data_IF_815102522698
#
_entry.id   IF_815102522698
#
_cell.length_a   1.000
_cell.length_b   1.000
_cell.length_c   1.000
_cell.angle_alpha   90.00
_cell.angle_beta   90.00
_cell.angle_gamma   90.00
#
_symmetry.space_group_name_H-M   'P 1'
#
loop_
_entity.id
_entity.type
_entity.pdbx_description
1 polymer ?
#
# COMPACT_ATOMS: atom_id res chain seq x y z
N UNK A 1 14.19 33.85 -3.52
CA UNK A 1 15.00 33.28 -2.82
C UNK A 1 13.92 31.84 -2.58
N UNK A 2 14.52 31.10 -3.66
CA UNK A 2 13.82 29.48 -3.91
C UNK A 2 14.08 28.36 -2.59
N UNK A 3 13.09 27.92 -2.20
CA UNK A 3 13.30 27.55 -0.58
C UNK A 3 13.17 25.65 -1.59
N UNK A 4 14.28 25.15 -0.56
CA UNK A 4 14.46 23.63 -0.89
C UNK A 4 13.69 22.83 -0.61
N UNK A 5 12.53 22.95 -0.09
CA UNK A 5 10.89 22.47 -0.05
C UNK A 5 10.64 22.51 -1.51
N UNK A 6 10.68 23.41 -1.47
CA UNK A 6 9.94 23.46 -3.35
C UNK A 6 10.41 23.11 -4.84
N UNK A 7 12.48 22.97 -4.60
CA UNK A 7 13.02 22.07 -5.33
C UNK A 7 12.65 20.65 -5.28
N UNK A 8 12.54 20.30 -4.03
CA UNK A 8 12.32 18.29 -3.85
C UNK A 8 10.67 18.26 -4.71
N UNK A 9 10.16 19.43 -4.22
CA UNK A 9 8.53 18.88 -4.60
C UNK A 9 8.49 19.14 -6.67
N UNK A 10 9.51 19.44 -6.71
CA UNK A 10 9.34 20.24 -8.47
C UNK A 10 10.04 18.22 -8.54
N UNK A 11 11.18 18.07 -8.59
CA UNK A 11 11.98 16.99 -8.40
C UNK A 11 11.08 15.29 -8.41
N UNK A 12 10.29 15.60 -7.33
CA UNK A 12 9.57 14.12 -7.01
C UNK A 12 8.40 14.46 -7.77
N UNK A 13 7.79 15.54 -8.57
CA UNK A 13 6.95 15.36 -9.39
C UNK A 13 7.03 15.28 -10.72
N UNK A 14 8.58 15.62 -11.05
CA UNK A 14 9.07 15.59 -12.24
C UNK A 14 9.30 14.03 -12.70
N UNK A 15 9.96 13.15 -11.78
CA UNK A 15 10.37 11.81 -11.30
C UNK A 15 8.90 11.35 -11.54
N UNK A 16 8.02 11.78 -10.83
CA UNK A 16 6.20 11.14 -11.08
C UNK A 16 6.06 10.76 -12.49
N UNK A 17 6.33 12.20 -13.17
CA UNK A 17 5.84 12.46 -14.04
C UNK A 17 6.21 11.31 -15.16
N UNK A 18 7.77 11.16 -15.23
CA UNK A 18 8.51 10.03 -15.68
C UNK A 18 8.17 8.71 -15.67
N UNK A 19 7.74 8.47 -14.62
CA UNK A 19 7.12 7.01 -13.88
C UNK A 19 6.06 6.61 -14.68
N UNK A 20 5.19 7.61 -14.37
CA UNK A 20 3.63 7.67 -15.36
C UNK A 20 3.26 7.15 -16.72
N UNK A 21 4.51 7.91 -17.17
CA UNK A 21 4.69 8.12 -19.15
C UNK A 21 5.37 6.67 -19.41
N UNK A 22 6.24 5.95 -18.34
CA UNK A 22 7.39 5.30 -18.80
C UNK A 22 6.89 3.85 -18.20
N UNK A 23 6.07 3.40 -17.03
CA UNK A 23 5.63 2.10 -16.14
C UNK A 23 4.71 1.61 -17.02
N UNK A 24 3.49 2.19 -17.93
CA UNK A 24 3.12 1.15 -19.04
C UNK A 24 3.76 0.61 -20.03
N UNK A 25 4.76 0.89 -20.56
CA UNK A 25 5.88 0.68 -21.51
C UNK A 25 6.86 -0.50 -20.66
N UNK A 26 7.10 -0.06 -19.67
CA UNK A 26 7.98 -1.25 -18.56
C UNK A 26 7.07 -2.55 -18.87
N UNK A 27 6.25 -2.18 -18.43
CA UNK A 27 4.97 -2.93 -17.44
C UNK A 27 4.86 -3.91 -18.27
N UNK A 28 4.96 -3.99 -19.74
CA UNK A 28 5.15 -4.82 -20.64
C UNK A 28 6.19 -5.91 -21.29
N UNK A 29 7.18 -5.65 -20.90
CA UNK A 29 8.54 -6.14 -20.63
C UNK A 29 8.76 -6.94 -19.53
N UNK A 30 8.74 -8.13 -20.15
CA UNK A 30 8.68 -9.40 -18.99
C UNK A 30 10.00 -9.21 -18.48
N UNK A 31 11.27 -9.70 -18.77
CA UNK A 31 12.17 -9.48 -17.99
C UNK A 31 12.17 -8.44 -17.34
N UNK A 32 11.83 -7.30 -17.30
CA UNK A 32 12.10 -5.84 -16.33
C UNK A 32 11.04 -5.91 -15.48
N UNK A 33 9.98 -6.06 -15.35
CA UNK A 33 8.94 -6.83 -15.04
C UNK A 33 8.94 -7.55 -13.95
N UNK A 34 9.74 -8.76 -14.10
CA UNK A 34 9.87 -9.56 -13.25
C UNK A 34 11.19 -9.88 -12.19
N UNK A 35 12.54 -8.43 -12.83
CA UNK A 35 13.39 -7.82 -12.28
C UNK A 35 12.82 -6.94 -11.05
N UNK A 36 11.86 -6.10 -11.24
CA UNK A 36 11.15 -5.26 -10.78
C UNK A 36 10.66 -5.60 -9.19
N UNK A 37 9.51 -7.07 -9.75
CA UNK A 37 8.93 -7.66 -8.44
C UNK A 37 10.44 -8.49 -7.30
N UNK A 38 11.46 -9.25 -8.13
CA UNK A 38 12.54 -9.72 -7.26
C UNK A 38 12.78 -8.89 -6.47
N UNK A 39 13.38 -7.54 -7.29
CA UNK A 39 13.94 -6.82 -6.22
C UNK A 39 12.93 -5.97 -5.18
N UNK A 40 11.68 -5.76 -5.41
CA UNK A 40 10.60 -5.79 -4.30
C UNK A 40 10.86 -6.85 -3.44
N UNK A 41 10.29 -8.22 -3.74
CA UNK A 41 10.40 -8.87 -2.72
C UNK A 41 11.94 -9.17 -1.88
N UNK A 42 12.61 -8.88 -2.43
CA UNK A 42 13.95 -8.60 -1.98
C UNK A 42 13.64 -7.55 -0.52
N UNK A 43 13.44 -6.18 -1.08
CA UNK A 43 13.57 -5.17 -0.17
C UNK A 43 12.30 -5.66 0.99
N UNK A 44 11.29 -5.93 0.46
CA UNK A 44 10.04 -6.78 1.72
C UNK A 44 10.68 -7.51 2.91
N UNK A 45 12.30 -8.79 2.06
CA UNK A 45 12.63 -9.39 2.88
C UNK A 45 13.33 -9.01 4.08
N UNK A 46 14.19 -7.36 3.27
CA UNK A 46 15.41 -6.92 4.09
C UNK A 46 14.56 -5.55 4.92
N UNK A 47 13.86 -5.21 4.58
CA UNK A 47 13.14 -4.18 5.28
C UNK A 47 11.65 -4.76 7.08
N UNK A 48 11.33 -5.74 6.33
CA UNK A 48 10.74 -7.19 7.15
C UNK A 48 11.94 -7.54 8.12
N UNK A 49 13.11 -7.74 7.74
CA UNK A 49 13.97 -8.16 9.06
C UNK A 49 14.38 -6.87 9.89
N UNK A 50 14.11 -5.78 9.67
CA UNK A 50 14.21 -4.58 10.28
C UNK A 50 12.79 -4.22 10.94
N UNK A 51 12.00 -4.42 10.52
CA UNK A 51 10.76 -4.62 11.79
C UNK A 51 10.41 -5.74 12.77
N UNK A 52 10.92 -6.86 12.09
CA UNK A 52 11.00 -8.23 12.99
C UNK A 52 11.79 -7.74 14.40
N UNK A 53 13.08 -6.94 13.84
CA UNK A 53 13.75 -6.55 15.33
C UNK A 53 12.99 -5.55 16.31
N UNK A 54 11.82 -5.42 15.75
CA UNK A 54 11.11 -4.81 16.73
C UNK A 54 10.28 -6.03 18.04
N UNK A 55 11.08 -5.62 19.33
CA UNK A 55 10.72 -6.95 20.18
C UNK A 55 9.33 -6.28 20.44
N UNK A 56 8.40 -5.06 20.44
CA UNK A 56 7.38 -5.09 21.09
C UNK A 56 6.31 -5.57 20.18
N UNK A 57 6.52 -5.67 18.66
CA UNK A 57 5.77 -6.49 18.07
C UNK A 57 5.05 -8.53 18.06
N UNK A 58 4.29 -8.80 18.11
CA UNK A 58 4.10 -10.46 18.38
C UNK A 58 4.22 -11.17 16.95
N UNK A 59 5.23 -11.97 16.77
CA UNK A 59 5.08 -12.94 15.48
C UNK A 59 4.37 -12.95 14.70
N UNK A 60 2.92 -13.24 15.23
CA UNK A 60 2.33 -12.97 14.30
C UNK A 60 2.08 -12.12 13.47
N UNK A 61 1.89 -10.98 14.04
CA UNK A 61 1.78 -9.24 13.21
C UNK A 61 2.75 -9.52 12.23
N UNK A 62 4.20 -9.71 12.45
CA UNK A 62 5.27 -9.30 12.29
C UNK A 62 5.19 -10.46 10.62
N UNK A 63 5.05 -11.73 10.64
CA UNK A 63 4.79 -12.81 9.85
C UNK A 63 3.39 -12.07 8.82
N UNK A 64 2.11 -11.62 9.15
CA UNK A 64 1.37 -11.00 8.19
C UNK A 64 1.85 -9.48 7.61
N UNK A 65 2.45 -8.73 8.17
CA UNK A 65 2.99 -7.54 7.45
C UNK A 65 3.80 -8.19 6.18
N UNK A 66 5.02 -9.06 6.39
CA UNK A 66 5.96 -9.27 5.61
C UNK A 66 5.10 -9.95 4.42
N UNK A 67 3.55 -10.93 4.63
CA UNK A 67 3.02 -11.36 3.63
C UNK A 67 2.04 -10.59 2.93
N UNK A 68 1.32 -9.17 3.68
CA UNK A 68 0.87 -8.03 2.85
C UNK A 68 1.60 -7.46 2.27
N UNK A 69 3.46 -7.31 2.47
CA UNK A 69 3.39 -6.98 1.73
C UNK A 69 4.30 -7.16 0.35
N UNK A 70 4.58 -8.94 0.02
CA UNK A 70 3.97 -9.26 -0.94
C UNK A 70 2.89 -9.24 -1.70
N UNK A 71 1.71 -9.67 -1.29
CA UNK A 71 0.29 -9.50 -1.73
C UNK A 71 -0.09 -7.95 -2.41
N UNK A 72 0.57 -6.63 -1.90
CA UNK A 72 0.29 -5.87 -2.51
C UNK A 72 1.41 -5.70 -3.41
N UNK A 73 2.32 -6.04 -3.67
CA UNK A 73 3.50 -6.03 -4.75
C UNK A 73 3.22 -6.77 -5.75
N UNK A 74 2.96 -7.60 -5.54
CA UNK A 74 1.89 -8.92 -6.87
C UNK A 74 0.73 -7.91 -7.37
N UNK A 75 -0.05 -7.41 -6.16
CA UNK A 75 -1.03 -7.19 -6.50
C UNK A 75 -1.05 -5.81 -7.61
N UNK A 76 -0.33 -4.80 -7.08
CA UNK A 76 0.94 -3.94 -7.73
C UNK A 76 1.11 -4.19 -9.48
N UNK A 77 2.01 -4.76 -9.68
CA UNK A 77 2.52 -6.09 -10.56
C UNK A 77 1.24 -6.22 -11.57
N UNK A 78 0.14 -7.19 -11.11
CA UNK A 78 -1.05 -7.31 -12.13
C UNK A 78 -1.71 -5.89 -12.25
N UNK A 79 -1.96 -4.52 -11.73
CA UNK A 79 -2.50 -3.56 -12.10
C UNK A 79 -1.64 -3.06 -13.02
N UNK A 80 -0.54 -2.84 -13.11
CA UNK A 80 0.69 -2.42 -14.18
C UNK A 80 0.36 -3.21 -15.50
N UNK A 81 -0.16 -4.27 -15.45
CA UNK A 81 -0.22 -4.80 -16.44
C UNK A 81 -1.66 -4.64 -16.94
N UNK A 82 -2.50 -3.95 -16.41
CA UNK A 82 -3.78 -3.67 -17.01
C UNK A 82 -3.50 -1.98 -17.32
N UNK A 83 -4.26 -1.36 -18.52
CA UNK A 83 -4.74 -0.19 -18.74
C UNK A 83 -5.09 0.40 -18.19
N UNK A 84 -4.40 0.85 -16.88
CA UNK A 84 -4.58 2.21 -16.28
C UNK A 84 -4.49 3.63 -16.71
N UNK A 85 -5.45 4.27 -16.38
CA UNK A 85 -5.81 5.36 -17.32
C UNK A 85 -4.74 6.54 -16.34
N UNK A 86 -4.00 7.36 -17.24
CA UNK A 86 -2.46 8.11 -16.53
C UNK A 86 -2.94 9.27 -15.98
N UNK A 87 -4.36 9.43 -15.22
CA UNK A 87 -4.44 10.12 -14.59
C UNK A 87 -4.83 9.48 -12.98
N UNK A 88 -5.53 7.83 -12.94
CA UNK A 88 -5.69 7.06 -12.24
C UNK A 88 -4.18 7.04 -11.08
N UNK A 89 -3.06 6.18 -12.64
CA UNK A 89 -2.02 5.69 -11.95
C UNK A 89 -1.29 6.80 -11.75
N UNK A 90 -1.54 8.25 -11.72
CA UNK A 90 -1.27 9.67 -10.94
C UNK A 90 -1.40 9.80 -9.90
N UNK A 91 -2.40 9.52 -9.68
CA UNK A 91 -3.06 9.83 -8.14
C UNK A 91 -2.74 8.49 -7.39
N UNK A 92 -2.75 7.10 -8.06
CA UNK A 92 -2.09 6.19 -7.01
C UNK A 92 -0.56 6.19 -6.82
N UNK A 93 0.22 6.47 -7.78
CA UNK A 93 1.63 6.66 -7.45
C UNK A 93 1.97 7.75 -6.23
N UNK A 94 1.24 9.41 -6.38
CA UNK A 94 0.96 10.11 -5.83
C UNK A 94 0.67 10.20 -4.29
N UNK A 95 -0.25 9.48 -4.11
CA UNK A 95 -0.77 9.01 -2.73
C UNK A 95 0.07 7.34 -1.72
N UNK A 96 0.53 7.06 -2.45
CA UNK A 96 1.42 5.72 -2.84
C UNK A 96 2.47 5.98 -2.15
N UNK A 97 3.37 7.04 -3.07
CA UNK A 97 4.62 7.36 -2.83
C UNK A 97 4.84 8.38 -1.70
N UNK A 98 4.19 10.22 -2.38
CA UNK A 98 3.60 11.03 -1.42
C UNK A 98 3.03 10.81 0.00
N UNK A 99 1.78 9.93 0.05
CA UNK A 99 1.53 10.02 1.18
C UNK A 99 1.91 9.05 2.43
N UNK A 100 2.18 7.43 1.55
CA UNK A 100 2.64 6.63 2.61
C UNK A 100 4.47 6.33 2.76
N UNK A 101 5.29 6.49 1.59
CA UNK A 101 6.68 6.07 1.86
C UNK A 101 7.15 7.26 2.55
N UNK A 102 6.66 8.59 2.00
CA UNK A 102 7.33 9.90 1.99
C UNK A 102 7.12 10.48 3.38
N UNK A 103 5.92 9.90 4.07
CA UNK A 103 5.42 10.67 5.40
C UNK A 103 4.53 11.31 5.15
N UNK A 104 4.07 11.71 4.04
CA UNK A 104 2.69 12.12 4.01
C UNK A 104 2.65 14.00 4.87
N UNK A 105 1.02 13.97 5.22
CA UNK A 105 1.16 15.16 6.07
C UNK A 105 1.46 15.02 7.48
N UNK A 106 2.51 15.93 7.51
CA UNK A 106 3.47 15.74 9.15
C UNK A 106 2.24 16.00 10.18
N UNK A 107 2.08 17.42 9.84
CA UNK A 107 1.12 18.50 10.74
C UNK A 107 -0.25 17.66 10.98
N UNK A 108 -0.88 16.83 10.03
CA UNK A 108 -1.82 16.06 10.46
C UNK A 108 -1.78 14.63 11.16
N UNK A 109 -0.79 14.15 10.75
CA UNK A 109 -0.18 12.70 11.47
C UNK A 109 0.41 13.14 12.89
N UNK A 110 1.05 14.39 13.11
CA UNK A 110 1.47 14.71 14.71
C UNK A 110 -0.23 14.93 15.46
N UNK A 111 -1.41 15.73 14.63
CA UNK A 111 -2.14 15.93 15.45
C UNK A 111 -3.43 15.05 15.91
N UNK A 112 -3.20 13.92 14.59
CA UNK A 112 -4.14 12.77 15.34
C UNK A 112 -3.48 11.75 16.31
N UNK A 113 -1.64 11.55 16.37
CA UNK A 113 -1.16 11.37 17.45
C UNK A 113 -1.47 11.64 18.61
N UNK A 114 -1.33 13.40 18.94
CA UNK A 114 -1.71 14.01 19.62
C UNK A 114 -3.27 13.85 20.21
N UNK A 115 -4.09 13.66 19.86
CA UNK A 115 -5.96 13.53 19.68
C UNK A 115 -6.14 11.68 19.88
N UNK A 116 -5.46 11.05 19.69
CA UNK A 116 -5.88 9.43 19.89
C UNK A 116 -4.38 8.89 20.31
N UNK A 117 -3.79 9.41 20.72
CA UNK A 117 -2.10 8.43 21.57
C UNK A 117 -1.73 7.94 20.84
N UNK A 118 -1.56 7.29 19.21
CA UNK A 118 -1.64 6.55 18.27
C UNK A 118 -1.10 7.02 17.20
N UNK A 119 -0.76 6.84 16.26
CA UNK A 119 -0.05 7.23 14.97
C UNK A 119 -1.33 7.00 13.73
N UNK A 120 -1.70 7.64 12.83
CA UNK A 120 -2.72 7.45 12.13
C UNK A 120 -2.30 6.07 11.00
N UNK A 121 -3.05 4.84 10.55
CA UNK A 121 -2.74 4.12 9.66
C UNK A 121 -2.97 4.68 8.18
N UNK A 122 -1.41 4.07 7.88
CA UNK A 122 -0.77 4.78 6.21
C UNK A 122 -1.64 4.31 5.22
N UNK A 123 -2.61 2.98 5.44
CA UNK A 123 -3.17 2.80 4.45
C UNK A 123 -4.99 2.17 5.10
N UNK A 124 -6.49 2.75 4.23
CA UNK A 124 -6.65 1.96 4.98
C UNK A 124 -7.67 1.15 3.88
N UNK A 125 -7.98 -0.06 3.88
CA UNK A 125 -8.65 -0.67 3.09
C UNK A 125 -10.29 -0.58 3.80
N UNK A 126 -10.87 -0.16 2.20
CA UNK A 126 -12.64 0.30 2.51
C UNK A 126 -13.37 -0.93 1.62
N UNK A 127 -14.09 -1.27 1.71
CA UNK A 127 -15.00 -2.72 1.56
C UNK A 127 -16.50 -1.80 1.15
N UNK A 128 -16.65 -0.87 0.02
CA UNK A 128 -17.99 0.00 -0.05
C UNK A 128 -19.04 -1.31 -0.09
N UNK A 129 -19.01 -1.98 -0.57
CA UNK A 129 -20.30 -2.97 -1.01
C UNK A 129 -19.76 -4.74 0.23
N UNK A 130 -21.04 -5.09 -0.07
CA UNK A 130 -21.17 -6.73 0.45
C UNK A 130 -21.82 -7.27 -0.50
N UNK A 131 -21.79 -7.46 -1.93
CA UNK A 131 -21.93 -8.09 -3.09
C UNK A 131 -21.03 -9.03 -3.27
N UNK A 132 -20.38 -9.90 -2.86
CA UNK A 132 -20.27 -10.77 -2.74
C UNK A 132 -21.43 -12.41 -2.67
N UNK A 133 -21.43 -13.54 -3.79
CA UNK A 133 -22.44 -14.24 -4.00
C UNK A 133 -21.88 -15.45 -2.98
N UNK A 134 -20.46 -15.34 -2.52
CA UNK A 134 -20.43 -16.80 -1.64
C UNK A 134 -20.84 -16.49 -0.34
N UNK A 135 -20.98 -17.15 0.56
CA UNK A 135 -21.16 -17.19 1.95
C UNK A 135 -20.29 -17.95 3.08
N UNK A 136 -19.25 -17.30 2.82
CA UNK A 136 -18.10 -18.05 3.49
C UNK A 136 -18.48 -17.70 5.27
N UNK A 137 -17.67 -18.46 5.77
CA UNK A 137 -17.94 -18.36 7.48
C UNK A 137 -16.68 -17.55 7.52
N UNK A 138 -16.93 -16.74 8.58
CA UNK A 138 -15.98 -15.45 8.69
C UNK A 138 -15.83 -14.29 7.85
N UNK A 139 -16.59 -13.98 7.04
CA UNK A 139 -16.56 -13.33 6.22
C UNK A 139 -17.42 -11.92 6.48
N UNK A 140 -16.32 -10.65 6.38
CA UNK A 140 -17.29 -9.44 6.54
C UNK A 140 -18.19 -9.17 5.21
N UNK A 141 -18.28 -9.76 4.53
CA UNK A 141 -19.16 -9.99 3.10
C UNK A 141 -20.55 -10.18 3.23
N UNK A 142 -20.36 -11.51 4.23
CA UNK A 142 -21.43 -12.38 4.55
C UNK A 142 -22.00 -11.75 5.99
N UNK A 143 -21.92 -10.42 6.77
CA UNK A 143 -22.16 -10.34 7.66
C UNK A 143 -23.49 -9.36 7.87
N UNK A 144 -24.29 -10.27 8.19
CA UNK A 144 -25.73 -9.34 8.38
C UNK A 144 -26.91 -10.04 9.14
N UNK A 145 -28.08 -9.45 9.86
CA UNK A 145 -28.75 -10.12 10.84
C UNK A 145 -29.16 -11.23 10.44
N UNK A 146 -29.32 -12.57 11.21
CA UNK A 146 -29.28 -13.95 10.68
C UNK A 146 -28.42 -15.18 10.01
N UNK A 147 -27.08 -14.12 9.77
CA UNK A 147 -25.77 -15.21 9.25
C UNK A 147 -24.76 -14.85 10.05
N UNK A 148 -24.01 -16.76 10.00
CA UNK A 148 -23.18 -16.85 10.45
C UNK A 148 -21.86 -16.09 9.77
N UNK A 149 -21.90 -15.24 9.28
CA UNK A 149 -20.41 -14.32 8.53
C UNK A 149 -19.51 -14.03 9.68
N UNK A 150 -19.80 -13.62 10.88
CA UNK A 150 -18.83 -13.32 12.30
C UNK A 150 -18.90 -14.11 13.11
N UNK A 151 -19.24 -15.55 12.71
CA UNK A 151 -19.12 -16.61 13.75
C UNK A 151 -17.39 -16.78 14.66
N UNK A 152 -16.99 -15.93 15.28
CA UNK A 152 -16.08 -15.58 16.43
C UNK A 152 -16.07 -17.06 16.69
N UNK A 153 -15.32 -18.19 16.20
CA UNK A 153 -15.05 -19.30 17.13
C UNK A 153 -13.80 -18.89 18.19
N UNK A 154 -14.11 -18.27 19.13
CA UNK A 154 -13.29 -18.32 20.79
C UNK A 154 -13.36 -19.71 21.13
#
# INVERSE_FOLDING_TARGET
MFTMKTVKDISLSAGMEAMVRTAPLLAHVGPMRHAAVWAGERYIYFAGNGIIQDASRPPGVTADLTEFGRAILHTADRAFTKRLSPNVLRRLLENFVGGIMLGGNRPAIDRFFEEHGTYPPGFLTISPGKTCNLRCTGCYANAGPGTLGLAFYV
#
